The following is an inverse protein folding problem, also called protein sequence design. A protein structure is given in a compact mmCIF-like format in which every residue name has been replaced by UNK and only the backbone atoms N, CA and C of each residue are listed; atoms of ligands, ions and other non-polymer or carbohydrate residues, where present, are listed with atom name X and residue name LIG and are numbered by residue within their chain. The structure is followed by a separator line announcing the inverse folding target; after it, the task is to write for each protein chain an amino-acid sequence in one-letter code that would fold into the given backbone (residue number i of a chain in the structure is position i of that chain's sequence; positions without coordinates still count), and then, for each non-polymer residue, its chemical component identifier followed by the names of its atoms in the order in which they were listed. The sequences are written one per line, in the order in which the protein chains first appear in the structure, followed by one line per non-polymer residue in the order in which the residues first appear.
data_IF_047208434455
#
_entry.id   IF_047208434455
#
_cell.length_a   1.000
_cell.length_b   1.000
_cell.length_c   1.000
_cell.angle_alpha   90.00
_cell.angle_beta   90.00
_cell.angle_gamma   90.00
#
_symmetry.space_group_name_H-M   'P 1'
#
loop_
_entity.id
_entity.type
_entity.pdbx_description
1 polymer ?
#
# COMPACT_ATOMS: atom_id res chain seq x y z
N UNK A 1 4.80 -27.87 9.87
CA UNK A 1 3.85 -26.24 10.38
C UNK A 1 2.84 -25.35 9.08
N UNK A 2 2.05 -25.16 9.29
CA UNK A 2 1.23 -24.89 8.51
C UNK A 2 0.89 -22.97 8.91
N UNK A 3 0.96 -22.51 7.70
CA UNK A 3 1.19 -20.94 7.69
C UNK A 3 -0.65 -20.60 7.67
N UNK A 4 -0.75 -20.04 8.15
CA UNK A 4 -2.30 -19.23 7.88
C UNK A 4 -1.98 -18.06 7.30
N UNK A 5 -1.76 -17.16 6.36
CA UNK A 5 -1.80 -15.89 5.89
C UNK A 5 -3.58 -15.19 6.47
N UNK A 6 -3.19 -14.74 7.18
CA UNK A 6 -4.34 -14.00 7.91
C UNK A 6 -4.46 -12.70 6.53
N UNK A 7 -5.45 -12.89 6.28
CA UNK A 7 -5.69 -12.01 5.14
C UNK A 7 -5.90 -10.84 5.52
N UNK A 8 -6.35 -10.41 7.36
CA UNK A 8 -6.19 -9.35 7.89
C UNK A 8 -4.99 -8.54 8.14
N UNK A 9 -3.75 -9.17 8.00
CA UNK A 9 -2.53 -8.36 7.68
C UNK A 9 -2.24 -7.43 7.23
N UNK A 10 -3.22 -7.64 5.76
CA UNK A 10 -3.29 -6.54 4.41
C UNK A 10 -4.29 -5.21 4.62
N UNK A 11 -5.48 -5.52 5.70
CA UNK A 11 -6.16 -4.73 5.60
C UNK A 11 -5.88 -3.94 6.38
N UNK A 12 -4.92 -3.70 7.55
CA UNK A 12 -4.49 -3.02 8.66
C UNK A 12 -3.01 -1.96 8.31
N UNK A 13 -2.52 -2.44 7.15
CA UNK A 13 -1.39 -1.57 6.63
C UNK A 13 -1.78 -0.46 5.35
N UNK A 14 -3.15 -0.34 5.19
CA UNK A 14 -3.28 0.75 4.14
C UNK A 14 -3.40 1.86 4.60
N UNK A 15 -3.50 2.12 6.08
CA UNK A 15 -3.57 3.36 7.09
C UNK A 15 -2.65 3.94 6.56
N UNK A 16 -1.94 3.92 6.04
CA UNK A 16 -0.47 4.68 6.15
C UNK A 16 -0.64 5.77 5.23
N UNK A 17 -0.92 6.95 5.45
CA UNK A 17 -1.19 8.34 4.47
C UNK A 17 -0.87 8.13 3.17
N UNK A 18 -2.13 8.37 2.49
CA UNK A 18 -2.53 8.87 1.78
C UNK A 18 -2.69 10.50 1.75
N UNK A 19 -1.58 11.14 1.20
CA UNK A 19 -1.94 12.50 1.16
C UNK A 19 -2.36 12.91 -0.45
N UNK A 20 -3.64 12.64 -0.43
CA UNK A 20 -4.26 13.49 -1.64
C UNK A 20 -3.90 14.95 -2.04
N UNK A 21 -3.69 15.59 -3.19
CA UNK A 21 -4.08 17.16 -2.96
C UNK A 21 -5.43 17.85 -3.14
N UNK A 22 -5.81 17.93 -1.32
CA UNK A 22 -7.25 18.54 -1.82
C UNK A 22 -7.37 20.07 -1.77
N UNK A 23 -7.59 20.14 -2.68
CA UNK A 23 -7.97 21.51 -2.52
C UNK A 23 -9.34 22.12 -2.16
N UNK A 24 -8.83 23.05 -1.06
CA UNK A 24 -9.64 23.74 -0.16
C UNK A 24 -10.86 24.34 -1.12
N UNK A 25 -12.07 24.04 -0.60
CA UNK A 25 -13.65 25.00 -1.30
C UNK A 25 -13.69 25.69 -0.12
N UNK A 26 -13.08 27.21 -0.06
CA UNK A 26 -13.81 27.95 1.21
C UNK A 26 -15.07 28.03 1.14
N UNK A 27 -15.97 27.52 2.36
CA UNK A 27 -16.96 27.58 2.55
C UNK A 27 -17.51 28.86 2.93
N UNK A 28 -18.05 29.76 2.49
CA UNK A 28 -18.91 30.90 2.78
C UNK A 28 -19.86 30.75 3.66
N UNK A 29 -19.86 31.41 4.91
CA UNK A 29 -20.74 31.56 6.56
C UNK A 29 -22.04 31.25 5.79
N UNK A 30 -22.61 30.18 6.19
CA UNK A 30 -24.24 30.63 6.08
C UNK A 30 -24.75 29.97 7.58
N UNK A 31 -25.56 30.36 7.97
CA UNK A 31 -26.43 29.48 9.25
C UNK A 31 -27.30 28.47 9.01
N UNK A 32 -26.30 26.98 8.41
CA UNK A 32 -26.84 25.79 8.76
C UNK A 32 -26.59 24.88 8.85
N UNK A 33 -27.62 23.99 9.69
CA UNK A 33 -27.79 22.65 10.15
C UNK A 33 -26.48 22.01 10.34
N UNK A 34 -25.79 21.64 10.91
CA UNK A 34 -24.05 21.02 10.82
C UNK A 34 -24.74 19.58 10.61
N UNK A 35 -24.24 19.64 9.02
CA UNK A 35 -24.21 18.49 8.46
C UNK A 35 -23.26 17.04 9.05
N UNK A 36 -24.46 15.89 9.35
CA UNK A 36 -23.90 14.87 10.03
C UNK A 36 -22.96 14.36 9.39
N UNK A 37 -22.02 13.63 10.05
CA UNK A 37 -20.76 12.77 8.95
C UNK A 37 -20.89 11.79 8.42
N UNK A 38 -22.22 11.10 8.44
CA UNK A 38 -23.20 10.03 7.50
C UNK A 38 -23.32 11.44 6.38
N UNK A 39 -24.49 12.23 6.39
CA UNK A 39 -24.46 13.31 5.50
C UNK A 39 -23.47 13.32 4.36
N UNK A 40 -22.43 14.24 4.74
CA UNK A 40 -21.18 14.18 4.24
C UNK A 40 -20.51 12.77 3.60
N UNK A 41 -20.38 11.88 4.33
CA UNK A 41 -19.75 10.53 3.42
C UNK A 41 -21.34 10.30 2.31
N UNK A 42 -22.50 10.47 2.42
CA UNK A 42 -23.82 10.10 1.25
C UNK A 42 -23.60 11.01 0.51
N UNK A 43 -23.12 12.23 0.59
CA UNK A 43 -23.09 12.92 -0.49
C UNK A 43 -21.59 12.74 -1.08
N UNK A 44 -20.72 12.29 -0.34
CA UNK A 44 -19.32 12.42 -1.45
C UNK A 44 -19.50 11.35 -1.84
N UNK A 45 -20.02 9.54 -1.84
CA UNK A 45 -20.48 8.73 -2.21
C UNK A 45 -21.48 8.85 -3.64
N UNK A 46 -22.48 9.42 -3.12
CA UNK A 46 -23.47 10.04 -4.23
C UNK A 46 -22.36 10.30 -5.52
N UNK A 47 -21.73 11.52 -4.99
CA UNK A 47 -21.21 12.32 -6.42
C UNK A 47 -19.72 11.25 -6.85
N UNK A 48 -18.91 10.59 -5.83
CA UNK A 48 -17.51 10.48 -6.47
C UNK A 48 -17.63 9.00 -6.77
N UNK A 49 -18.33 7.60 -5.61
CA UNK A 49 -18.29 6.28 -6.09
C UNK A 49 -18.24 5.73 -7.32
N UNK A 50 -17.63 4.77 -7.56
CA UNK A 50 -17.42 4.61 -8.82
C UNK A 50 -18.96 3.87 -9.59
N UNK A 51 -19.50 2.86 -8.39
CA UNK A 51 -20.61 2.93 -8.45
C UNK A 51 -22.10 3.25 -8.29
N UNK A 52 -21.93 4.94 -8.42
CA UNK A 52 -22.83 5.91 -7.41
C UNK A 52 -24.38 5.98 -8.36
N UNK A 53 -24.43 4.97 -9.72
CA UNK A 53 -25.87 4.99 -10.34
C UNK A 53 -26.76 3.91 -9.19
N UNK A 54 -25.83 2.62 -8.91
CA UNK A 54 -26.68 1.69 -8.06
C UNK A 54 -26.49 2.19 -6.47
N UNK A 55 -25.79 3.16 -6.00
CA UNK A 55 -25.86 3.49 -4.77
C UNK A 55 -26.55 4.31 -4.13
N UNK A 56 -27.45 5.89 -5.73
CA UNK A 56 -28.09 6.86 -5.45
C UNK A 56 -29.48 6.08 -6.13
N UNK A 57 -29.85 4.76 -6.06
CA UNK A 57 -31.29 4.20 -6.08
C UNK A 57 -31.33 3.17 -4.72
N UNK A 58 -29.86 3.17 -3.88
CA UNK A 58 -30.55 2.66 -2.52
C UNK A 58 -31.39 3.54 -1.27
N UNK A 59 -32.38 1.71 -0.60
CA UNK A 59 -32.13 3.48 1.01
C UNK A 59 -31.21 3.20 1.21
N UNK A 60 -30.95 4.68 1.72
CA UNK A 60 -29.94 4.73 2.91
C UNK A 60 -30.39 4.70 4.79
N UNK A 61 -29.67 4.27 5.30
CA UNK A 61 -30.14 4.36 6.90
C UNK A 61 -28.62 5.59 7.14
N UNK A 62 -28.76 6.75 7.23
CA UNK A 62 -28.12 7.63 8.28
C UNK A 62 -27.89 7.93 9.71
N UNK A 63 -28.70 7.16 10.16
CA UNK A 63 -28.43 6.89 11.71
C UNK A 63 -27.37 5.89 12.07
N UNK A 64 -26.93 5.07 11.26
CA UNK A 64 -25.78 4.39 11.35
C UNK A 64 -24.98 5.14 12.05
N UNK A 65 -24.48 4.67 13.55
CA UNK A 65 -23.04 5.13 14.38
C UNK A 65 -21.90 4.31 13.86
N UNK A 66 -20.92 5.09 14.01
CA UNK A 66 -19.64 5.02 13.88
C UNK A 66 -19.42 3.95 14.81
N UNK A 67 -18.61 2.57 15.45
CA UNK A 67 -18.60 1.52 15.73
C UNK A 67 -17.08 1.14 15.75
N UNK A 68 -17.07 1.14 14.62
CA UNK A 68 -15.44 0.78 13.87
C UNK A 68 -14.98 1.06 12.57
N UNK A 69 -13.51 0.74 12.50
CA UNK A 69 -13.15 1.15 10.88
C UNK A 69 -14.37 0.12 9.87
N UNK A 70 -14.46 -0.90 10.03
CA UNK A 70 -15.06 -1.96 9.45
C UNK A 70 -16.67 -1.96 9.83
N UNK A 71 -16.84 -1.06 10.76
CA UNK A 71 -18.96 -0.84 11.46
C UNK A 71 -18.84 -0.02 11.57
N UNK A 72 -19.60 0.62 9.91
CA UNK A 72 -19.89 2.20 9.97
C UNK A 72 -20.64 2.12 8.58
N UNK A 73 -21.07 3.29 8.38
CA UNK A 73 -22.14 3.92 7.43
C UNK A 73 -21.85 3.63 6.32
N UNK A 74 -20.77 3.61 6.00
CA UNK A 74 -19.97 3.36 4.51
C UNK A 74 -20.14 1.83 4.29
N UNK A 75 -19.35 1.34 5.03
CA UNK A 75 -19.31 -0.45 5.36
C UNK A 75 -20.09 -0.85 5.14
N UNK A 76 -21.45 -0.70 5.72
CA UNK A 76 -22.34 -1.54 5.74
C UNK A 76 -23.12 -0.89 4.57
N UNK A 77 -23.38 -0.05 4.07
CA UNK A 77 -23.92 0.40 2.78
C UNK A 77 -23.24 -0.25 1.56
N UNK A 78 -22.24 0.12 1.30
CA UNK A 78 -21.33 -0.76 0.41
C UNK A 78 -20.98 -2.30 0.04
N UNK A 79 -21.28 -2.66 1.56
CA UNK A 79 -21.66 -4.48 1.24
C UNK A 79 -22.50 -4.84 0.70
N UNK A 80 -23.95 -4.09 1.47
CA UNK A 80 -25.41 -4.57 0.62
C UNK A 80 -25.65 -4.08 -0.94
N UNK A 81 -24.47 -3.69 -1.45
CA UNK A 81 -24.86 -3.25 -3.40
C UNK A 81 -24.25 -5.09 -4.14
N UNK A 82 -24.58 -4.84 -5.24
CA UNK A 82 -24.64 -5.81 -5.70
C UNK A 82 -23.40 -5.72 -7.10
N UNK A 83 -23.26 -4.42 -7.62
CA UNK A 83 -22.56 -3.64 -8.73
C UNK A 83 -21.09 -3.57 -8.16
N UNK A 84 -21.09 -3.58 -7.30
CA UNK A 84 -19.69 -2.81 -6.88
C UNK A 84 -18.57 -4.32 -6.66
N UNK A 85 -18.29 -4.87 -7.43
CA UNK A 85 -17.92 -6.43 -7.40
C UNK A 85 -15.95 -6.03 -7.23
N UNK A 86 -15.75 -4.99 -8.18
CA UNK A 86 -14.50 -4.58 -7.80
C UNK A 86 -13.81 -4.30 -6.68
N UNK A 87 -14.72 -3.36 -5.71
CA UNK A 87 -14.49 -3.00 -4.76
C UNK A 87 -14.42 -4.45 -3.68
N UNK A 88 -15.30 -5.55 -3.98
CA UNK A 88 -15.49 -6.49 -2.59
C UNK A 88 -14.48 -7.47 -2.81
N UNK A 89 -13.51 -7.97 -1.89
CA UNK A 89 -12.01 -8.87 -2.03
C UNK A 89 -12.86 -10.10 -1.46
N UNK A 90 -13.25 -11.01 -1.65
CA UNK A 90 -13.79 -12.22 -1.50
C UNK A 90 -12.92 -12.82 -0.43
N UNK A 91 -12.94 -13.65 0.66
CA UNK A 91 -11.67 -14.39 1.79
C UNK A 91 -12.63 -15.42 1.75
N UNK A 92 -11.57 -16.52 2.33
CA UNK A 92 -12.97 -17.46 2.69
C UNK A 92 -11.71 -18.22 4.17
N UNK A 93 -12.80 -18.00 4.70
CA UNK A 93 -12.13 -18.44 6.36
C UNK A 93 -11.74 -19.60 6.37
N UNK A 94 -10.78 -20.05 7.78
CA UNK A 94 -9.97 -21.53 7.64
C UNK A 94 -11.37 -22.42 8.13
N UNK A 95 -12.59 -22.18 8.53
CA UNK A 95 -13.68 -22.99 8.23
C UNK A 95 -14.71 -23.28 6.90
N UNK A 96 -13.86 -22.42 6.14
CA UNK A 96 -14.47 -22.53 4.55
C UNK A 96 -15.83 -21.87 4.24
N UNK A 97 -16.03 -20.59 5.57
CA UNK A 97 -16.84 -19.40 5.00
C UNK A 97 -16.57 -18.48 4.25
N UNK A 98 -16.92 -18.04 3.18
CA UNK A 98 -16.85 -16.68 2.42
C UNK A 98 -17.26 -15.64 3.07
N UNK A 99 -15.97 -14.59 3.32
CA UNK A 99 -16.56 -13.07 3.22
C UNK A 99 -15.93 -12.35 2.47
N UNK A 100 -16.52 -11.06 2.58
CA UNK A 100 -16.24 -9.72 1.55
C UNK A 100 -15.34 -8.61 2.77
N UNK A 101 -14.15 -8.09 2.16
CA UNK A 101 -13.85 -7.08 2.45
C UNK A 101 -14.13 -6.21 1.22
N UNK A 102 -14.28 -4.82 1.89
CA UNK A 102 -14.08 -3.35 1.26
C UNK A 102 -13.02 -3.17 1.08
N UNK A 103 -12.38 -2.51 -0.29
CA UNK A 103 -11.38 -1.97 -0.48
C UNK A 103 -11.43 -0.70 0.10
N UNK A 104 -12.71 0.04 -0.37
CA UNK A 104 -13.16 1.26 0.13
C UNK A 104 -13.22 1.35 1.69
N UNK A 105 -12.71 2.32 2.38
CA UNK A 105 -12.62 2.51 3.58
C UNK A 105 -13.40 3.62 4.68
N UNK A 106 -13.17 3.70 5.58
CA UNK A 106 -12.96 5.66 6.75
C UNK A 106 -12.42 4.57 7.83
N UNK A 107 -11.52 5.40 8.07
CA UNK A 107 -10.90 5.59 9.40
C UNK A 107 -10.98 6.52 10.61
N UNK A 108 -11.27 7.04 11.69
CA UNK A 108 -11.70 7.97 12.06
C UNK A 108 -10.48 8.06 13.65
N UNK A 109 -9.72 8.70 14.03
CA UNK A 109 -9.05 9.08 14.37
C UNK A 109 -9.20 10.52 15.87
N UNK A 110 -8.87 10.82 16.80
CA UNK A 110 -9.15 11.38 17.86
C UNK A 110 -8.78 13.25 17.70
N UNK A 111 -9.06 13.75 17.34
CA UNK A 111 -8.18 15.11 17.01
C UNK A 111 -7.44 15.71 18.28
N UNK A 112 -6.38 15.59 17.87
CA UNK A 112 -4.95 16.21 18.90
C UNK A 112 -5.35 17.72 18.80
N UNK A 113 -5.54 18.10 19.72
CA UNK A 113 -5.28 19.62 20.55
C UNK A 113 -4.26 20.35 19.89
N UNK A 114 -3.25 19.77 19.59
CA UNK A 114 -1.86 19.98 19.82
C UNK A 114 -1.61 20.46 18.18
N UNK A 115 -2.33 20.31 16.90
CA UNK A 115 -2.03 20.51 15.84
C UNK A 115 -2.71 21.49 14.97
N UNK A 116 -2.80 22.43 15.60
CA UNK A 116 -2.78 23.79 14.67
C UNK A 116 -1.59 24.31 14.05
N UNK A 117 -1.33 23.72 13.15
CA UNK A 117 -0.53 24.77 11.62
C UNK A 117 0.42 23.58 11.45
N UNK A 118 0.28 22.96 10.36
CA UNK A 118 1.08 22.73 8.86
C UNK A 118 0.32 22.20 7.65
N UNK A 119 -0.24 23.55 7.16
CA UNK A 119 -0.92 23.23 6.09
C UNK A 119 0.50 23.22 5.28
N UNK A 120 0.68 22.15 4.44
CA UNK A 120 1.99 21.79 3.55
C UNK A 120 0.87 21.39 2.57
N UNK A 121 1.03 22.34 1.79
CA UNK A 121 0.44 22.07 0.06
C UNK A 121 2.06 21.56 -0.16
N UNK A 122 2.38 20.44 -0.95
CA UNK A 122 3.43 19.54 -1.63
C UNK A 122 3.89 18.48 -0.93
N UNK A 123 4.51 17.68 -1.83
CA UNK A 123 5.21 17.07 -1.56
C UNK A 123 6.37 17.29 0.01
N UNK A 124 6.79 17.11 1.43
CA UNK A 124 7.14 17.42 2.32
C UNK A 124 8.55 17.19 2.00
N UNK A 125 9.60 17.21 1.48
CA UNK A 125 11.06 17.47 1.01
C UNK A 125 11.54 17.83 2.19
N UNK A 126 11.91 16.60 2.60
CA UNK A 126 13.01 16.92 3.74
C UNK A 126 12.92 16.64 5.11
N UNK A 127 11.33 16.68 5.56
CA UNK A 127 11.23 16.61 6.74
C UNK A 127 10.93 15.15 7.31
N UNK A 128 11.79 14.92 8.01
CA UNK A 128 11.43 13.26 8.57
C UNK A 128 10.60 13.52 9.23
N UNK A 129 9.24 12.33 9.05
CA UNK A 129 8.49 11.94 9.94
C UNK A 129 8.63 11.00 10.90
N UNK A 130 8.98 11.68 12.31
CA UNK A 130 9.03 10.54 13.25
C UNK A 130 7.63 10.55 13.81
N UNK A 131 7.26 9.12 12.99
CA UNK A 131 5.97 8.56 13.42
C UNK A 131 5.67 8.10 14.74
N UNK A 132 4.43 6.83 14.99
CA UNK A 132 4.47 6.41 16.47
C UNK A 132 5.29 5.59 16.76
N UNK A 133 5.25 5.01 18.21
CA UNK A 133 5.95 4.17 18.57
C UNK A 133 6.12 2.99 17.77
N UNK A 134 6.98 2.15 17.66
CA UNK A 134 7.10 0.77 17.63
C UNK A 134 8.17 -0.42 17.40
N UNK A 135 8.33 -1.52 17.65
CA UNK A 135 9.35 -2.10 17.69
C UNK A 135 10.36 -2.12 16.64
N UNK A 136 9.65 -1.73 15.21
CA UNK A 136 10.36 -2.02 13.83
C UNK A 136 10.62 -2.80 12.84
N UNK A 137 9.09 -3.65 13.57
CA UNK A 137 8.12 -4.62 12.37
C UNK A 137 7.54 -4.10 11.87
N UNK A 138 8.71 -4.25 10.22
CA UNK A 138 7.55 -3.44 8.83
C UNK A 138 6.65 -4.58 8.85
N UNK A 139 6.70 -6.01 9.00
CA UNK A 139 5.63 -6.92 8.88
C UNK A 139 5.58 -8.18 9.50
N UNK A 140 4.78 -8.41 10.29
CA UNK A 140 4.97 -9.59 10.85
C UNK A 140 3.65 -10.41 10.44
N UNK A 141 3.76 -11.50 10.87
CA UNK A 141 3.03 -13.10 10.38
C UNK A 141 2.45 -13.61 11.41
N UNK A 142 1.28 -14.30 11.39
CA UNK A 142 0.96 -15.46 12.38
C UNK A 142 1.64 -16.58 11.68
N UNK A 143 2.08 -17.35 12.64
CA UNK A 143 2.37 -18.96 12.59
C UNK A 143 1.54 -20.01 13.55
N UNK A 144 1.09 -21.24 13.34
CA UNK A 144 0.61 -22.07 13.91
C UNK A 144 1.48 -23.42 13.75
N UNK A 145 1.96 -23.71 15.65
CA UNK A 145 2.62 -24.90 15.54
C UNK A 145 1.83 -26.12 15.22
N UNK A 146 2.06 -26.70 14.25
CA UNK A 146 1.63 -28.38 14.17
C UNK A 146 1.17 -29.27 15.45
N UNK A 147 0.12 -29.45 15.82
CA UNK A 147 -0.54 -30.23 17.06
C UNK A 147 0.36 -29.90 18.16
N UNK A 148 -0.05 -28.47 18.54
CA UNK A 148 0.73 -28.14 19.62
C UNK A 148 -0.89 -27.40 20.48
N UNK A 149 -1.68 -26.85 19.54
CA UNK A 149 -2.87 -25.58 19.89
C UNK A 149 -2.21 -24.39 20.14
N UNK A 150 -0.96 -24.29 19.83
CA UNK A 150 0.10 -22.67 19.87
C UNK A 150 0.13 -22.22 18.53
N UNK A 151 0.54 -21.04 18.82
CA UNK A 151 1.02 -20.11 17.59
C UNK A 151 2.13 -19.35 18.18
N UNK A 152 2.48 -18.77 17.39
CA UNK A 152 3.74 -17.45 17.17
C UNK A 152 3.87 -16.00 16.37
N UNK A 153 4.48 -15.53 16.48
CA UNK A 153 4.62 -14.83 15.30
C UNK A 153 6.07 -15.10 14.56
N UNK A 154 6.30 -14.56 13.52
CA UNK A 154 7.22 -14.49 12.19
C UNK A 154 7.66 -13.35 11.48
N UNK A 155 8.63 -13.06 11.68
CA UNK A 155 9.59 -11.95 11.05
C UNK A 155 8.93 -11.60 9.12
N UNK A 156 8.45 -11.10 8.86
CA UNK A 156 7.99 -11.18 7.45
C UNK A 156 9.29 -9.84 6.34
N UNK A 157 9.12 -8.37 7.47
CA UNK A 157 10.45 -7.33 7.24
C UNK A 157 10.44 -6.69 8.68
N UNK A 158 11.52 -6.24 8.70
CA UNK A 158 11.99 -4.62 9.95
C UNK A 158 12.05 -3.62 8.90
N UNK A 159 12.16 -2.36 9.90
CA UNK A 159 12.73 -1.49 9.12
C UNK A 159 14.14 -1.15 9.76
N UNK A 160 14.93 -0.68 8.35
CA UNK A 160 16.90 -0.48 8.63
C UNK A 160 16.70 0.37 10.27
N UNK A 161 17.67 0.35 11.18
CA UNK A 161 17.89 0.80 12.12
C UNK A 161 17.36 1.39 13.60
N UNK A 162 15.96 0.14 13.47
CA UNK A 162 14.97 0.16 14.50
C UNK A 162 15.23 -0.79 15.20
N UNK A 163 14.53 -0.79 16.55
CA UNK A 163 14.89 -1.82 17.71
C UNK A 163 14.62 -3.18 17.10
N UNK A 164 14.10 -3.58 16.67
CA UNK A 164 14.05 -4.87 16.12
C UNK A 164 15.47 -5.13 15.23
N UNK A 165 15.88 -4.62 14.18
CA UNK A 165 16.69 -4.37 13.34
C UNK A 165 18.06 -4.46 14.06
N UNK A 166 18.71 -3.75 15.02
CA UNK A 166 19.86 -3.21 16.25
C UNK A 166 19.87 -4.55 16.97
N UNK A 167 18.46 -5.48 17.20
CA UNK A 167 18.88 -6.56 18.22
C UNK A 167 19.09 -7.51 17.55
N UNK A 168 18.93 -7.51 15.96
CA UNK A 168 19.40 -8.79 14.97
C UNK A 168 17.77 -9.53 14.14
N UNK A 169 16.94 -9.20 14.76
CA UNK A 169 16.39 -9.91 14.13
C UNK A 169 15.81 -9.69 12.62
N UNK A 170 15.10 -10.48 11.74
CA UNK A 170 15.74 -10.19 10.54
C UNK A 170 14.13 -11.67 9.65
N UNK A 171 14.34 -11.03 8.25
CA UNK A 171 12.81 -12.18 8.09
C UNK A 171 13.50 -13.65 8.04
N UNK A 172 12.07 -14.10 8.60
CA UNK A 172 12.29 -15.36 9.01
C UNK A 172 12.23 -16.07 10.48
N UNK A 173 12.43 -14.85 11.49
CA UNK A 173 12.95 -15.00 12.58
C UNK A 173 11.66 -14.95 13.41
N UNK A 174 11.06 -16.38 14.03
CA UNK A 174 10.38 -16.89 14.70
C UNK A 174 10.18 -16.51 15.82
N UNK A 175 8.90 -15.96 16.68
CA UNK A 175 9.25 -15.62 18.64
C UNK A 175 7.46 -16.85 18.83
N UNK A 176 8.02 -17.78 20.12
CA UNK A 176 6.99 -18.68 20.73
C UNK A 176 6.32 -17.90 21.37
N UNK A 177 7.31 -17.24 22.48
CA UNK A 177 6.21 -16.16 23.48
C UNK A 177 6.80 -14.91 23.55
N UNK A 178 5.88 -14.32 24.29
CA UNK A 178 5.87 -12.90 24.22
C UNK A 178 5.55 -12.68 25.91
N UNK A 179 6.63 -11.89 26.08
CA UNK A 179 6.44 -12.02 27.89
C UNK A 179 6.65 -12.78 28.59
N UNK A 180 7.20 -14.19 28.12
CA UNK A 180 7.16 -15.32 28.92
C UNK A 180 6.09 -15.98 28.39
N UNK A 181 5.14 -15.24 28.00
CA UNK A 181 4.07 -16.29 27.97
C UNK A 181 3.87 -17.41 26.56
N UNK A 182 3.46 -18.06 26.19
CA UNK A 182 2.81 -18.79 24.72
C UNK A 182 1.50 -18.60 24.63
N UNK A 183 1.46 -18.31 23.03
CA UNK A 183 0.36 -17.89 22.29
C UNK A 183 -0.09 -18.70 21.86
N UNK A 184 -2.01 -19.18 22.80
CA UNK A 184 -2.78 -19.97 21.85
C UNK A 184 -2.96 -19.76 20.19
N UNK A 185 -3.44 -20.92 19.89
CA UNK A 185 -3.88 -20.75 18.67
C UNK A 185 -5.60 -20.84 18.51
N UNK A 186 -5.71 -19.17 19.09
CA UNK A 186 -6.98 -18.57 18.18
C UNK A 186 -7.02 -17.23 18.18
N UNK A 187 -7.91 -16.58 17.49
CA UNK A 187 -7.94 -15.42 16.92
C UNK A 187 -8.18 -14.32 17.90
N UNK A 188 -8.70 -14.29 18.86
CA UNK A 188 -9.03 -13.85 20.50
C UNK A 188 -7.86 -14.12 21.23
N UNK A 189 -7.12 -14.38 21.02
CA UNK A 189 -5.80 -14.63 21.90
C UNK A 189 -4.33 -13.76 21.11
N UNK A 190 -4.08 -14.32 19.86
CA UNK A 190 -3.11 -13.55 19.69
C UNK A 190 -3.60 -12.46 18.44
N UNK A 191 -4.82 -11.83 18.52
CA UNK A 191 -4.90 -10.95 17.57
C UNK A 191 -4.32 -9.12 18.81
N UNK A 192 -5.02 -9.64 19.90
CA UNK A 192 -4.50 -8.68 20.86
C UNK A 192 -3.14 -8.07 20.84
N UNK A 193 -2.12 -9.42 21.56
CA UNK A 193 -0.93 -9.40 20.90
C UNK A 193 -0.61 -8.43 19.64
N UNK A 194 -0.61 -9.25 18.64
CA UNK A 194 -0.25 -8.57 17.30
C UNK A 194 -0.70 -7.25 17.04
N UNK A 195 -1.59 -6.55 18.19
CA UNK A 195 -2.01 -5.40 18.19
C UNK A 195 -1.06 -4.47 18.83
N UNK A 196 -0.51 -5.01 20.21
CA UNK A 196 0.25 -4.34 21.09
C UNK A 196 1.59 -4.62 20.10
N UNK A 197 2.09 -5.57 19.30
CA UNK A 197 3.49 -5.74 18.76
C UNK A 197 3.68 -4.25 17.44
N UNK A 198 2.72 -4.04 16.81
CA UNK A 198 2.20 -2.83 15.30
C UNK A 198 2.24 -1.83 16.12
N UNK A 199 1.14 -1.76 16.92
CA UNK A 199 0.98 -0.38 17.07
C UNK A 199 1.13 -0.59 19.03
N UNK A 200 2.30 -0.32 19.38
CA UNK A 200 2.39 -0.16 20.89
C UNK A 200 2.29 1.06 21.49
N UNK A 201 1.70 1.14 22.47
CA UNK A 201 1.36 2.48 23.40
C UNK A 201 2.44 3.10 23.86
N UNK A 202 3.28 4.01 23.35
CA UNK A 202 4.46 5.00 23.60
C UNK A 202 5.34 3.60 23.55
N UNK A 203 6.84 4.56 24.81
CA UNK A 203 7.85 3.56 24.95
C UNK A 203 7.79 2.28 25.72
N UNK A 204 6.60 1.65 25.80
CA UNK A 204 6.45 0.03 25.70
C UNK A 204 7.30 -0.94 25.71
N UNK A 205 7.76 -1.65 26.44
CA UNK A 205 8.85 -2.90 26.42
C UNK A 205 7.82 -3.96 26.60
N UNK A 206 8.53 -5.17 25.38
CA UNK A 206 8.18 -6.51 25.20
C UNK A 206 9.34 -7.45 25.31
N UNK A 207 9.08 -8.56 26.27
CA UNK A 207 10.12 -9.73 26.05
C UNK A 207 9.74 -10.28 24.53
N UNK A 208 10.63 -11.06 24.04
CA UNK A 208 10.67 -11.71 23.02
C UNK A 208 11.53 -13.08 23.33
N UNK A 209 10.83 -14.19 22.87
CA UNK A 209 11.55 -15.39 23.00
C UNK A 209 11.64 -16.11 20.79
N UNK A 210 12.67 -16.61 21.09
CA UNK A 210 13.44 -16.97 19.62
C UNK A 210 12.81 -18.50 19.44
N UNK A 211 12.55 -18.55 18.78
CA UNK A 211 11.69 -20.22 18.99
C UNK A 211 12.80 -21.25 18.77
N UNK A 212 13.44 -20.74 17.53
CA UNK A 212 14.96 -21.67 17.40
C UNK A 212 16.19 -21.46 18.10
N UNK A 213 16.12 -20.34 18.64
CA UNK A 213 17.71 -20.47 19.47
C UNK A 213 17.24 -20.47 21.02
N UNK A 214 16.13 -20.24 21.54
CA UNK A 214 15.32 -20.02 23.01
C UNK A 214 15.48 -18.41 23.43
N UNK A 215 16.86 -18.08 22.37
CA UNK A 215 16.95 -16.68 22.80
C UNK A 215 15.93 -15.53 23.80
N UNK A 216 15.97 -14.94 24.72
CA UNK A 216 15.26 -14.08 25.28
C UNK A 216 15.97 -12.23 24.92
N UNK A 217 15.16 -11.69 24.11
CA UNK A 217 15.46 -10.24 23.89
C UNK A 217 14.62 -9.19 24.13
N UNK A 218 14.87 -8.10 24.96
CA UNK A 218 13.78 -7.18 25.33
C UNK A 218 13.95 -6.22 24.34
N UNK A 219 13.04 -5.62 23.74
CA UNK A 219 12.48 -4.83 23.15
C UNK A 219 12.01 -3.66 23.34
N UNK A 220 12.41 -2.15 23.38
CA UNK A 220 11.56 -1.18 23.72
C UNK A 220 11.25 -0.25 22.65
N UNK A 221 9.84 0.08 22.82
CA UNK A 221 9.31 0.74 21.26
C UNK A 221 9.94 2.05 21.27
N UNK A 222 10.41 2.65 19.90
CA UNK A 222 11.04 3.89 19.69
C UNK A 222 9.85 4.73 19.16
N UNK A 223 10.30 6.31 18.82
CA UNK A 223 9.61 6.77 17.35
C UNK A 223 10.29 6.17 16.26
N UNK A 224 9.79 5.50 15.39
CA UNK A 224 10.43 5.13 14.18
C UNK A 224 10.78 6.21 12.70
N UNK A 225 11.19 5.99 12.16
CA UNK A 225 11.29 6.06 10.53
C UNK A 225 10.83 5.06 9.53
N UNK A 226 10.05 5.28 9.54
CA UNK A 226 9.21 3.72 8.79
C UNK A 226 9.40 3.55 6.88
N UNK A 227 10.84 4.36 7.01
CA UNK A 227 10.87 4.17 5.37
C UNK A 227 10.73 3.12 4.62
N UNK A 228 9.75 2.54 3.65
CA UNK A 228 9.27 1.99 3.09
C UNK A 228 10.65 1.07 2.20
N UNK A 229 11.51 1.94 2.07
CA UNK A 229 13.04 1.58 0.87
C UNK A 229 13.67 0.34 2.49
N UNK A 230 12.91 -0.80 2.53
CA UNK A 230 13.90 -1.19 3.31
C UNK A 230 15.10 -1.96 3.29
N UNK A 231 15.62 -2.50 1.49
CA UNK A 231 16.91 -2.27 1.36
C UNK A 231 16.97 -1.63 -0.07
N UNK A 232 18.25 -0.92 -0.08
CA UNK A 232 18.73 -0.87 -1.79
C UNK A 232 20.31 -1.38 -1.84
N UNK A 233 20.41 -2.39 -2.58
CA UNK A 233 22.11 -2.99 -3.27
C UNK A 233 22.31 -2.85 -4.49
N UNK A 234 23.39 -2.56 -4.91
CA UNK A 234 24.18 -3.15 -5.83
C UNK A 234 24.69 -4.61 -5.46
N UNK A 235 24.22 -5.65 -6.57
CA UNK A 235 24.97 -6.71 -6.79
C UNK A 235 25.46 -7.05 -8.28
N UNK A 236 26.46 -7.40 -7.67
CA UNK A 236 27.55 -7.69 -9.02
C UNK A 236 27.56 -9.18 -9.56
N UNK A 237 26.93 -9.50 -10.98
CA UNK A 237 26.88 -11.20 -11.17
C UNK A 237 27.72 -10.86 -12.78
N UNK A 238 29.15 -11.25 -12.59
CA UNK A 238 29.25 -11.73 -13.95
C UNK A 238 30.09 -10.23 -14.98
N UNK A 239 29.00 -9.92 -15.67
CA UNK A 239 29.16 -8.40 -16.40
C UNK A 239 27.97 -7.60 -15.56
N UNK A 240 27.66 -8.04 -15.02
CA UNK A 240 25.63 -7.31 -15.25
C UNK A 240 25.85 -6.88 -13.82
N UNK A 241 25.32 -5.43 -13.51
CA UNK A 241 25.24 -4.66 -12.32
C UNK A 241 23.75 -4.82 -11.66
N UNK A 242 23.28 -5.21 -10.92
CA UNK A 242 22.13 -5.60 -10.56
C UNK A 242 21.79 -4.55 -9.12
N UNK A 243 20.90 -3.63 -9.65
CA UNK A 243 19.99 -3.04 -8.22
C UNK A 243 19.28 -3.98 -7.79
N UNK A 244 19.03 -4.01 -7.01
CA UNK A 244 18.32 -5.02 -6.04
C UNK A 244 17.52 -4.08 -4.94
N UNK A 245 16.17 -3.87 -4.71
CA UNK A 245 15.50 -2.86 -4.09
C UNK A 245 14.16 -3.49 -3.33
N UNK A 246 14.07 -3.62 -2.04
CA UNK A 246 13.17 -4.36 -1.50
C UNK A 246 12.45 -2.86 -0.86
N UNK A 247 10.84 -2.52 -1.64
CA UNK A 247 9.86 -1.15 -1.49
C UNK A 247 8.33 -2.02 -0.75
N UNK A 248 8.56 -1.37 0.44
CA UNK A 248 7.21 -2.21 1.17
C UNK A 248 6.08 -1.13 0.74
N UNK A 249 5.64 -0.24 0.57
CA UNK A 249 4.78 0.89 -0.07
C UNK A 249 4.94 2.29 -0.62
N UNK A 250 3.72 2.91 -1.44
CA UNK A 250 4.10 3.92 -1.92
C UNK A 250 3.56 5.09 -1.02
N UNK A 251 4.57 6.00 -0.58
CA UNK A 251 4.17 6.86 0.70
C UNK A 251 4.98 7.98 0.39
N UNK A 252 4.19 9.36 -0.57
CA UNK A 252 4.67 9.71 -0.77
C UNK A 252 5.88 11.01 -0.05
N UNK A 253 5.43 11.17 1.65
CA UNK A 253 6.20 11.47 2.46
C UNK A 253 8.02 11.02 2.36
N UNK A 254 8.27 9.99 1.41
CA UNK A 254 9.26 9.06 1.86
C UNK A 254 9.66 9.14 0.20
N UNK A 255 9.46 9.82 -0.42
CA UNK A 255 10.18 9.76 -2.01
C UNK A 255 11.31 10.31 -2.03
N UNK A 256 11.62 10.90 -1.55
CA UNK A 256 12.82 11.41 -0.96
C UNK A 256 14.11 10.25 -0.90
N UNK A 257 13.88 9.28 0.07
CA UNK A 257 14.65 8.11 0.44
C UNK A 257 14.68 6.90 -1.06
N UNK A 258 13.06 7.06 -1.72
CA UNK A 258 13.63 6.43 -2.70
C UNK A 258 14.52 6.84 -4.19
N UNK A 259 14.02 8.04 -4.61
CA UNK A 259 14.93 9.09 -5.30
C UNK A 259 16.05 8.85 -5.05
N UNK A 260 16.88 8.98 -3.77
CA UNK A 260 18.25 8.68 -3.37
C UNK A 260 19.14 6.97 -3.72
N UNK A 261 18.01 6.23 -3.25
CA UNK A 261 18.10 4.86 -3.73
C UNK A 261 18.57 4.50 -5.08
N UNK A 262 17.68 5.12 -6.28
CA UNK A 262 17.38 5.13 -7.50
C UNK A 262 18.48 5.97 -8.48
N UNK A 263 19.11 7.03 -7.22
CA UNK A 263 20.54 7.57 -7.54
C UNK A 263 21.79 7.15 -7.72
N UNK A 264 21.94 6.27 -6.53
CA UNK A 264 22.51 5.12 -5.78
C UNK A 264 22.53 4.15 -7.10
N UNK A 265 21.65 3.73 -7.93
CA UNK A 265 21.83 2.89 -8.92
C UNK A 265 22.03 3.49 -9.74
N UNK A 266 21.65 4.50 -10.43
CA UNK A 266 22.51 5.45 -11.36
C UNK A 266 23.75 5.30 -11.52
N UNK A 267 24.20 5.90 -10.60
CA UNK A 267 25.49 6.15 -10.40
C UNK A 267 25.95 4.96 -10.27
N UNK A 268 26.24 4.01 -9.85
CA UNK A 268 26.98 2.77 -9.82
C UNK A 268 26.50 2.33 -11.35
N UNK A 269 25.78 2.64 -12.05
CA UNK A 269 25.76 2.01 -13.61
C UNK A 269 25.08 0.76 -14.06
N UNK A 270 24.09 0.43 -13.33
CA UNK A 270 22.98 -0.16 -13.03
C UNK A 270 22.67 -0.71 -14.54
N UNK A 271 22.90 -2.60 -14.80
CA UNK A 271 22.14 -2.72 -15.81
C UNK A 271 20.61 -3.63 -16.19
N UNK A 272 20.30 -3.80 -14.87
CA UNK A 272 19.23 -4.41 -14.61
C UNK A 272 18.72 -4.23 -13.28
N UNK A 273 17.22 -4.09 -13.10
CA UNK A 273 16.26 -3.82 -11.80
C UNK A 273 15.58 -5.31 -11.16
N UNK A 274 16.00 -5.72 -9.60
CA UNK A 274 15.37 -6.75 -9.52
C UNK A 274 14.33 -5.42 -8.35
N UNK A 275 13.12 -5.73 -8.46
CA UNK A 275 12.16 -5.00 -7.76
C UNK A 275 11.23 -5.63 -7.15
N UNK A 276 11.60 -5.68 -5.78
CA UNK A 276 10.75 -6.66 -4.41
C UNK A 276 10.14 -6.21 -4.21
N UNK A 277 8.70 -6.23 -4.24
CA UNK A 277 7.28 -6.04 -4.32
C UNK A 277 6.25 -6.91 -3.38
N UNK A 278 7.07 -7.87 -3.46
CA UNK A 278 6.08 -9.01 -2.63
C UNK A 278 5.28 -8.43 -1.47
N UNK A 279 5.55 -7.96 -0.40
CA UNK A 279 5.04 -7.44 0.00
C UNK A 279 4.13 -6.10 -0.15
N UNK A 280 4.60 -5.40 -0.75
CA UNK A 280 4.01 -3.68 -1.42
C UNK A 280 2.52 -3.75 -1.63
N UNK A 281 1.52 -3.40 -0.70
CA UNK A 281 0.22 -3.43 -0.78
C UNK A 281 -0.01 -2.34 -1.90
N UNK A 282 0.08 -1.38 -2.28
CA UNK A 282 0.03 -0.23 -3.37
C UNK A 282 0.51 1.17 -1.96
N UNK A 283 -0.15 2.53 -2.65
CA UNK A 283 0.01 3.42 -1.74
C UNK A 283 -0.27 4.67 -2.49
N UNK A 284 0.19 5.94 -2.81
CA UNK A 284 0.00 6.61 -3.71
C UNK A 284 0.38 6.52 -5.16
N UNK A 285 -0.51 6.73 -6.19
CA UNK A 285 -0.30 6.83 -7.16
C UNK A 285 0.77 7.67 -7.86
N UNK A 286 0.76 9.11 -6.85
CA UNK A 286 2.04 9.90 -7.90
C UNK A 286 3.19 9.20 -7.49
N UNK A 287 3.70 8.22 -6.58
CA UNK A 287 4.58 7.73 -5.67
C UNK A 287 4.79 6.83 -7.10
N UNK A 288 4.10 5.94 -7.45
CA UNK A 288 4.13 5.15 -8.33
C UNK A 288 4.77 5.49 -10.39
N UNK A 289 3.72 6.59 -10.31
CA UNK A 289 4.24 7.19 -10.92
C UNK A 289 5.80 7.89 -11.53
N UNK A 290 6.04 8.56 -10.41
CA UNK A 290 7.43 8.78 -10.45
C UNK A 290 8.36 7.40 -10.49
N UNK A 291 8.26 6.43 -9.85
CA UNK A 291 9.08 5.69 -9.83
C UNK A 291 9.09 4.70 -11.31
N UNK A 292 8.11 4.56 -11.64
CA UNK A 292 7.79 3.88 -12.94
C UNK A 292 8.33 5.26 -14.03
N UNK A 293 8.31 6.30 -13.94
CA UNK A 293 9.29 7.67 -14.78
C UNK A 293 10.89 7.30 -14.51
N UNK A 294 11.13 6.99 -13.26
CA UNK A 294 12.59 6.63 -13.24
C UNK A 294 13.29 5.63 -13.82
N UNK A 295 12.74 4.39 -13.49
CA UNK A 295 12.81 3.37 -14.33
C UNK A 295 12.75 3.43 -15.49
N UNK A 296 11.87 3.88 -16.37
CA UNK A 296 11.52 4.54 -18.27
C UNK A 296 13.00 5.04 -18.63
N UNK A 297 12.86 6.14 -17.87
CA UNK A 297 13.86 7.11 -18.25
C UNK A 297 13.18 8.49 -19.44
N UNK A 298 14.07 8.56 -20.70
CA UNK A 298 13.84 9.07 -22.21
C UNK A 298 12.02 8.44 -22.45
N UNK A 299 12.47 7.09 -22.23
CA UNK A 299 11.14 6.30 -23.04
C UNK A 299 10.21 6.81 -22.99
N UNK A 300 9.59 7.36 -21.73
CA UNK A 300 8.20 7.50 -20.83
C UNK A 300 7.66 8.88 -21.29
N UNK A 301 8.56 9.67 -21.95
CA UNK A 301 8.87 11.15 -22.06
C UNK A 301 7.40 11.81 -22.88
N UNK A 302 6.17 12.46 -22.62
CA UNK A 302 5.14 12.06 -23.39
C UNK A 302 4.25 11.23 -23.73
N UNK A 303 4.31 10.28 -22.30
CA UNK A 303 3.73 9.00 -22.98
C UNK A 303 2.46 9.00 -21.72
N UNK A 304 1.42 8.54 -21.66
CA UNK A 304 0.37 8.01 -20.95
C UNK A 304 0.90 7.39 -20.17
N UNK A 305 1.48 7.27 -18.66
CA UNK A 305 1.15 6.14 -17.41
C UNK A 305 -0.38 5.70 -17.47
N UNK A 306 -1.38 6.16 -17.01
CA UNK A 306 -2.15 5.95 -16.62
C UNK A 306 -3.51 6.34 -17.12
N UNK A 307 -4.33 5.98 -17.75
CA UNK A 307 -6.02 6.44 -18.08
C UNK A 307 -6.85 5.85 -16.57
N UNK A 308 -7.74 6.61 -16.69
CA UNK A 308 -8.71 7.04 -15.25
C UNK A 308 -10.33 6.46 -16.29
N UNK A 309 -10.94 5.89 -15.76
CA UNK A 309 -12.70 5.80 -16.06
C UNK A 309 -13.15 6.14 -14.43
N UNK A 310 -14.03 7.18 -14.57
CA UNK A 310 -15.04 7.77 -13.57
C UNK A 310 -16.15 6.83 -13.38
N UNK A 311 -17.12 7.52 -12.34
CA UNK A 311 -18.86 6.64 -12.95
C UNK A 311 -18.53 8.09 -13.91
N UNK A 312 -20.10 7.08 -13.81
CA UNK A 312 -21.11 7.74 -15.77
C UNK A 312 -21.28 9.28 -15.57
N UNK A 313 -21.44 9.75 -14.26
CA UNK A 313 -21.76 10.97 -14.21
C UNK A 313 -20.60 12.20 -14.00
N UNK A 314 -19.91 11.64 -13.50
CA UNK A 314 -18.22 12.34 -13.84
C UNK A 314 -17.74 11.85 -15.08
N UNK A 315 -17.69 10.80 -16.21
CA UNK A 315 -17.66 10.82 -17.52
C UNK A 315 -18.37 11.76 -18.22
N UNK A 316 -19.84 11.81 -17.91
CA UNK A 316 -20.87 13.00 -19.11
C UNK A 316 -20.31 14.24 -18.92
N UNK A 317 -19.65 14.45 -17.44
CA UNK A 317 -18.88 16.20 -17.42
C UNK A 317 -17.71 16.10 -17.49
N UNK A 318 -16.82 16.04 -18.77
CA UNK A 318 -15.65 16.26 -18.32
C UNK A 318 -15.00 17.32 -18.19
N UNK A 319 -14.97 18.50 -18.17
CA UNK A 319 -15.08 19.83 -18.19
C UNK A 319 -15.04 19.86 -16.45
N UNK A 320 -16.10 19.95 -15.36
CA UNK A 320 -15.92 19.71 -14.03
C UNK A 320 -14.89 18.49 -13.51
N UNK A 321 -14.84 17.14 -14.37
CA UNK A 321 -14.09 16.23 -13.81
C UNK A 321 -12.68 16.50 -13.88
N UNK A 322 -12.19 17.21 -14.60
CA UNK A 322 -10.91 17.77 -15.12
C UNK A 322 -10.75 18.81 -14.26
N UNK A 323 -11.55 19.50 -13.54
CA UNK A 323 -10.99 20.65 -12.63
C UNK A 323 -10.94 20.32 -11.36
N UNK A 324 -11.72 18.62 -11.03
CA UNK A 324 -11.73 18.58 -9.50
C UNK A 324 -10.46 17.22 -9.46
N UNK A 325 -10.35 16.75 -10.72
CA UNK A 325 -9.19 15.67 -10.63
C UNK A 325 -7.78 16.31 -10.98
N UNK A 326 -7.27 16.96 -11.86
CA UNK A 326 -6.30 17.65 -13.06
C UNK A 326 -6.23 16.97 -13.36
N UNK A 327 -6.75 15.71 -14.18
CA UNK A 327 -6.40 14.56 -15.31
C UNK A 327 -7.16 15.37 -16.64
N UNK A 328 -6.44 14.87 -17.49
CA UNK A 328 -6.85 15.74 -19.17
C UNK A 328 -7.63 14.59 -19.26
N UNK A 329 -8.39 15.07 -19.77
CA UNK A 329 -9.70 14.36 -20.80
C UNK A 329 -8.92 13.78 -22.24
N UNK A 330 -8.94 12.75 -22.81
CA UNK A 330 -8.88 12.40 -24.13
C UNK A 330 -10.25 12.18 -24.86
N UNK A 331 -10.74 12.78 -25.80
CA UNK A 331 -12.02 13.39 -26.78
C UNK A 331 -11.96 11.66 -27.13
N UNK A 332 -11.08 11.49 -27.77
CA UNK A 332 -10.60 10.08 -28.72
C UNK A 332 -11.00 8.86 -27.33
N UNK A 333 -10.49 8.82 -26.82
CA UNK A 333 -10.16 7.52 -25.86
C UNK A 333 -11.25 7.82 -25.11
N UNK A 334 -12.34 8.56 -25.18
CA UNK A 334 -13.05 9.38 -23.92
C UNK A 334 -12.70 8.72 -22.73
N UNK A 335 -11.41 9.01 -21.84
CA UNK A 335 -11.04 8.83 -20.75
C UNK A 335 -9.85 9.96 -20.49
N UNK A 336 -10.14 9.37 -18.97
CA UNK A 336 -9.01 10.81 -18.34
C UNK A 336 -7.96 9.87 -18.04
N UNK A 337 -6.62 10.98 -18.56
CA UNK A 337 -5.41 10.78 -18.23
C UNK A 337 -4.11 11.24 -17.48
N UNK A 338 -3.42 10.29 -17.06
CA UNK A 338 -2.09 11.44 -16.77
C UNK A 338 -0.85 10.52 -17.58
N UNK A 339 0.18 11.63 -17.49
CA UNK A 339 1.36 11.38 -18.16
C UNK A 339 2.61 11.03 -17.29
N UNK A 340 3.82 10.02 -17.62
CA UNK A 340 4.66 9.89 -17.02
C UNK A 340 4.98 11.21 -16.84
N UNK A 341 6.05 11.83 -15.31
CA UNK A 341 6.13 13.25 -15.17
C UNK A 341 7.93 13.00 -15.50
N UNK A 342 8.41 13.33 -16.63
CA UNK A 342 9.71 12.68 -16.72
C UNK A 342 10.62 14.21 -16.96
N UNK A 343 10.10 15.48 -16.26
CA UNK A 343 10.97 16.71 -16.46
C UNK A 343 10.75 17.21 -15.25
N UNK A 344 9.65 17.03 -14.32
CA UNK A 344 9.50 17.94 -13.04
C UNK A 344 8.66 16.50 -11.90
N UNK A 345 8.67 16.87 -11.09
CA UNK A 345 8.39 16.08 -10.12
C UNK A 345 8.09 16.71 -8.66
N UNK A 346 7.23 17.89 -8.37
CA UNK A 346 6.91 18.74 -7.36
C UNK A 346 8.38 19.85 -7.35
N UNK A 347 8.95 20.05 -8.20
CA UNK A 347 10.11 20.69 -8.31
C UNK A 347 11.48 20.05 -8.43
N UNK A 348 11.50 18.49 -8.30
CA UNK A 348 12.41 17.34 -8.71
C UNK A 348 12.57 17.47 -10.03
N UNK A 349 13.86 17.42 -10.62
CA UNK A 349 14.19 17.08 -12.09
C UNK A 349 14.35 15.58 -12.11
N UNK A 350 12.91 14.52 -12.71
CA UNK A 350 13.43 13.26 -12.61
C UNK A 350 14.56 12.61 -13.38
N UNK A 351 14.99 13.51 -13.96
CA UNK A 351 16.19 13.37 -15.07
C UNK A 351 17.39 12.99 -14.47
N UNK A 352 17.15 13.26 -13.69
CA UNK A 352 18.41 13.06 -12.95
C UNK A 352 18.39 11.90 -11.86
N UNK A 353 17.49 11.08 -11.80
CA UNK A 353 17.40 9.71 -11.45
C UNK A 353 16.71 8.78 -12.15
N UNK A 354 17.04 8.79 -13.42
CA UNK A 354 16.74 8.18 -14.67
C UNK A 354 17.41 7.30 -15.02
N UNK A 355 16.88 5.16 -14.83
CA UNK A 355 17.74 4.72 -14.73
C UNK A 355 17.66 4.06 -16.21
N UNK A 356 16.81 4.34 -17.07
CA UNK A 356 16.72 4.00 -18.60
C UNK A 356 16.54 2.77 -19.27
N UNK A 357 15.74 1.40 -18.09
CA UNK A 357 15.63 0.44 -18.68
C UNK A 357 15.10 -0.19 -18.84
N UNK A 358 15.21 -1.11 -20.40
CA UNK A 358 14.28 -1.94 -21.13
C UNK A 358 13.25 -3.00 -20.58
N UNK A 359 14.12 -3.32 -19.58
CA UNK A 359 13.93 -4.50 -18.84
C UNK A 359 13.89 -4.79 -17.59
N UNK A 360 12.97 -5.01 -16.27
CA UNK A 360 13.20 -5.29 -15.44
C UNK A 360 12.29 -6.86 -14.64
N UNK A 361 13.04 -7.12 -13.73
CA UNK A 361 12.26 -8.36 -12.79
C UNK A 361 11.41 -7.62 -11.53
N UNK A 362 10.45 -8.03 -10.98
CA UNK A 362 9.84 -7.97 -10.06
C UNK A 362 9.43 -9.04 -8.96
N UNK A 363 9.49 -8.68 -7.96
CA UNK A 363 9.32 -10.58 -6.96
C UNK A 363 8.10 -9.75 -6.88
N UNK A 364 6.79 -10.70 -6.63
CA UNK A 364 5.61 -10.44 -6.42
C UNK A 364 5.26 -11.42 -5.69
N UNK A 365 3.52 -11.19 -5.12
CA UNK A 365 3.18 -12.49 -3.96
C UNK A 365 1.35 -11.76 -4.10
N UNK A 366 0.51 -12.77 -3.66
CA UNK A 366 -0.79 -11.73 -3.14
C UNK A 366 -0.74 -10.56 -2.55
N UNK A 367 0.16 -10.39 -1.74
CA UNK A 367 -0.10 -8.63 -1.25
C UNK A 367 0.68 -8.01 -2.20
N UNK A 368 1.49 -7.97 -3.25
CA UNK A 368 1.42 -7.18 -4.13
C UNK A 368 -0.04 -6.34 -5.22
N UNK A 369 -0.15 -5.28 -4.47
CA UNK A 369 -1.77 -4.61 -5.35
C UNK A 369 -1.38 -3.12 -5.26
N UNK A 370 -2.54 -2.72 -6.07
CA UNK A 370 -2.75 -1.05 -6.47
C UNK A 370 -1.47 -0.53 -6.98
N UNK A 371 -0.84 0.52 -6.44
CA UNK A 371 0.34 1.03 -6.81
C UNK A 371 1.46 0.47 -7.20
N UNK A 372 1.32 -0.57 -7.00
CA UNK A 372 2.71 -1.83 -7.31
C UNK A 372 2.15 -2.42 -8.83
N UNK A 373 1.08 -2.82 -8.98
CA UNK A 373 0.68 -3.18 -9.94
C UNK A 373 0.20 -1.87 -11.24
N UNK A 374 0.20 -0.96 -11.02
CA UNK A 374 0.07 0.42 -11.32
C UNK A 374 1.14 0.79 -12.16
N UNK A 375 2.54 0.50 -11.33
CA UNK A 375 4.18 0.36 -11.77
C UNK A 375 4.25 -0.62 -12.91
N UNK A 376 4.22 -1.96 -12.85
CA UNK A 376 4.32 -3.21 -13.77
C UNK A 376 3.10 -2.91 -14.91
N UNK A 377 1.88 -2.43 -14.91
CA UNK A 377 0.69 -2.07 -16.10
C UNK A 377 1.07 -1.30 -16.83
N UNK A 378 1.80 0.08 -15.93
CA UNK A 378 2.19 1.28 -16.83
C UNK A 378 3.61 1.54 -17.27
N UNK A 379 4.50 0.40 -17.15
CA UNK A 379 5.67 -0.30 -17.63
C UNK A 379 5.38 -0.75 -18.72
N UNK A 380 4.67 -1.82 -18.79
CA UNK A 380 4.06 -2.58 -20.21
C UNK A 380 3.08 -2.21 -21.04
N UNK A 381 2.52 -0.97 -20.19
CA UNK A 381 1.61 0.43 -21.66
C UNK A 381 2.71 0.82 -22.39
N UNK A 382 3.49 1.22 -22.41
CA UNK A 382 4.86 1.78 -23.15
C UNK A 382 6.07 0.98 -23.42
N UNK A 383 5.82 -0.27 -23.44
CA UNK A 383 6.38 -1.59 -23.95
C UNK A 383 7.97 -1.86 -23.40
N UNK A 384 8.11 -1.40 -22.20
CA UNK A 384 9.27 -1.67 -21.04
C UNK A 384 8.88 -3.63 -20.31
N UNK A 385 9.77 -3.98 -20.64
CA UNK A 385 9.54 -5.66 -20.31
C UNK A 385 9.55 -5.63 -18.60
N UNK A 386 8.64 -6.29 -18.61
CA UNK A 386 8.27 -6.65 -16.50
C UNK A 386 8.09 -7.98 -17.06
N UNK A 387 9.12 -8.83 -16.21
CA UNK A 387 9.02 -9.95 -15.84
C UNK A 387 8.71 -10.35 -14.51
N UNK A 388 7.81 -10.60 -14.24
CA UNK A 388 7.08 -11.19 -12.52
C UNK A 388 7.71 -12.61 -11.96
N UNK A 389 8.16 -12.65 -11.18
CA UNK A 389 8.74 -14.20 -10.30
C UNK A 389 7.73 -13.71 -9.11
N UNK A 390 7.52 -14.78 -8.38
CA UNK A 390 7.15 -15.92 -7.42
C UNK A 390 5.91 -15.74 -7.14
N UNK A 391 4.81 -15.30 -6.92
CA UNK A 391 2.95 -15.38 -6.93
C UNK A 391 2.20 -14.51 -7.66
N UNK A 392 1.37 -14.95 -7.80
CA UNK A 392 0.67 -14.24 -8.51
C UNK A 392 0.29 -12.83 -7.51
N UNK A 393 0.04 -11.53 -7.87
CA UNK A 393 -0.72 -10.29 -7.57
C UNK A 393 -2.37 -10.43 -7.08
N UNK A 394 -2.33 -9.23 -6.21
CA UNK A 394 -3.48 -9.21 -5.87
C UNK A 394 -4.68 -8.63 -7.25
N UNK A 395 -4.82 -8.27 -8.16
CA UNK A 395 -6.05 -7.70 -9.14
C UNK A 395 -6.66 -6.43 -8.33
N UNK A 396 -5.67 -5.61 -7.50
CA UNK A 396 -6.70 -4.28 -7.45
C UNK A 396 -6.04 -3.29 -8.68
N UNK A 397 -6.92 -3.01 -9.85
CA UNK A 397 -7.57 -2.37 -10.76
C UNK A 397 -8.08 -0.83 -10.50
N UNK A 398 -8.40 -0.67 -9.14
CA UNK A 398 -9.64 0.47 -8.90
C UNK A 398 -8.65 0.91 -8.13
N UNK A 399 -8.62 2.25 -8.29
CA UNK A 399 -8.21 3.45 -7.31
C UNK A 399 -9.07 4.09 -6.47
N UNK A 400 -9.07 5.48 -5.65
CA UNK A 400 -9.53 6.02 -4.46
C UNK A 400 -9.38 7.44 -4.59
N UNK A 401 -10.05 8.49 -4.40
CA UNK A 401 -9.65 9.75 -3.97
C UNK A 401 -10.31 9.93 -2.63
N UNK A 402 -9.20 10.32 -2.02
CA UNK A 402 -9.00 10.35 -0.54
C UNK A 402 -9.58 12.07 0.19
N UNK A 403 -10.86 11.80 0.45
CA UNK A 403 -11.34 12.98 1.38
C UNK A 403 -11.00 13.24 2.87
N UNK A 404 -10.87 14.03 3.36
CA UNK A 404 -10.42 14.24 4.68
C UNK A 404 -11.37 15.56 5.37
N UNK A 405 -12.01 14.86 6.32
CA UNK A 405 -12.56 16.26 7.14
C UNK A 405 -12.73 16.13 8.45
N UNK A 406 -12.96 16.99 9.30
CA UNK A 406 -13.37 16.71 10.79
C UNK A 406 -14.78 16.79 11.11
N UNK A 407 -15.40 16.19 11.88
CA UNK A 407 -16.65 16.69 12.34
C UNK A 407 -16.57 15.91 14.21
N UNK A 408 -16.98 17.07 14.75
CA UNK A 408 -16.79 17.03 16.28
C UNK A 408 -15.52 16.84 16.63
N UNK A 409 -15.30 15.65 17.67
CA UNK A 409 -13.59 15.36 18.61
C UNK A 409 -12.93 14.65 17.59
N UNK A 410 -13.59 14.10 16.22
CA UNK A 410 -12.81 13.39 15.27
C UNK A 410 -12.18 13.87 13.95
N UNK A 411 -11.20 13.55 13.22
CA UNK A 411 -10.94 13.55 12.62
C UNK A 411 -11.20 12.05 12.02
N UNK A 412 -11.68 12.14 10.27
CA UNK A 412 -12.27 11.27 9.13
C UNK A 412 -10.95 11.03 8.17
N UNK A 413 -10.50 9.97 7.32
CA UNK A 413 -9.99 10.00 6.08
C UNK A 413 -11.22 8.61 5.47
N UNK A 414 -11.77 9.18 4.26
CA UNK A 414 -12.74 8.79 3.34
C UNK A 414 -11.99 8.24 2.33
N UNK A 415 -12.37 6.89 1.37
CA UNK A 415 -11.25 6.62 0.89
C UNK A 415 -12.38 5.37 -0.20
N UNK A 416 -13.38 5.87 -0.89
CA UNK A 416 -13.90 5.32 -1.24
C UNK A 416 -13.47 4.72 -3.00
N UNK A 417 -13.48 3.58 -3.60
CA UNK A 417 -13.09 3.48 -4.94
C UNK A 417 -14.10 4.33 -5.71
N UNK A 418 -13.14 5.23 -6.61
CA UNK A 418 -13.33 6.37 -7.09
C UNK A 418 -13.23 6.18 -9.13
N UNK A 419 -12.22 5.24 -9.17
CA UNK A 419 -12.14 5.06 -11.02
C UNK A 419 -11.88 3.56 -10.66
N UNK A 420 -11.08 3.27 -12.05
CA UNK A 420 -10.56 2.33 -12.35
C UNK A 420 -9.55 2.75 -13.36
N UNK A 421 -8.45 1.86 -13.31
CA UNK A 421 -7.32 2.38 -13.95
C UNK A 421 -6.62 1.39 -15.15
N UNK A 422 -6.40 1.64 -16.08
CA UNK A 422 -5.61 1.36 -17.49
C UNK A 422 -4.85 1.94 -18.01
N UNK A 423 -3.45 0.97 -18.42
CA UNK A 423 -2.04 2.06 -18.83
C UNK A 423 -2.55 2.31 -21.00
N UNK A 424 -1.12 2.82 -21.02
CA UNK A 424 -1.30 3.46 -22.59
C UNK A 424 -1.74 2.98 -22.97
N UNK A 425 -1.86 1.22 -23.25
CA UNK A 425 -2.85 0.20 -24.54
C UNK A 425 -4.18 0.11 -24.37
N UNK A 426 -4.37 1.02 -22.94
CA UNK A 426 -5.96 0.61 -22.71
C UNK A 426 -6.10 -0.94 -21.65
N UNK A 427 -5.12 -1.11 -21.18
CA UNK A 427 -5.16 -2.57 -20.80
C UNK A 427 -5.10 -2.30 -19.10
N UNK A 428 -6.09 -3.15 -18.38
CA UNK A 428 -6.14 -3.06 -17.10
C UNK A 428 -5.39 -4.56 -16.19
N UNK A 429 -4.97 -3.88 -14.75
CA UNK A 429 -4.95 -5.09 -14.11
C UNK A 429 -6.36 -5.92 -14.54
N UNK A 430 -5.34 -7.29 -14.38
CA UNK A 430 -6.77 -8.07 -14.04
C UNK A 430 -7.18 -8.42 -12.63
N UNK A 431 -8.37 -8.36 -12.34
CA UNK A 431 -8.96 -8.25 -11.18
C UNK A 431 -8.53 -9.46 -10.22
N UNK A 432 -8.39 -10.85 -10.92
CA UNK A 432 -7.88 -12.19 -10.62
C UNK A 432 -5.89 -12.57 -9.97
N UNK A 433 -5.41 -10.73 -10.19
CA UNK A 433 -4.29 -10.57 -10.11
C UNK A 433 -3.54 -11.16 -11.67
N UNK A 434 -2.20 -10.45 -11.74
CA UNK A 434 -1.09 -10.97 -12.79
C UNK A 434 -0.83 -11.71 -12.33
N UNK A 435 -0.50 -12.40 -13.56
CA UNK A 435 0.33 -14.08 -13.60
C UNK A 435 1.95 -13.56 -13.55
N UNK A 436 2.34 -14.56 -12.54
CA UNK A 436 3.86 -14.64 -12.95
C UNK A 436 4.50 -15.22 -13.85
N UNK A 437 6.00 -15.02 -14.63
CA UNK A 437 6.28 -15.54 -15.59
C UNK A 437 7.06 -17.14 -15.08
N UNK A 438 7.68 -16.65 -13.70
CA UNK A 438 8.33 -17.63 -12.86
C UNK A 438 7.67 -17.96 -11.96
N UNK A 439 7.12 -18.97 -11.26
CA UNK A 439 6.75 -19.08 -9.85
C UNK A 439 7.32 -19.89 -8.97
N UNK A 440 7.52 -19.22 -7.89
CA UNK A 440 8.45 -18.82 -6.62
C UNK A 440 7.56 -18.94 -5.27
N UNK A 441 7.88 -20.12 -4.39
CA UNK A 441 6.65 -19.45 -3.42
C UNK A 441 7.24 -18.87 -2.86
N UNK A 442 7.20 -17.99 -1.62
CA UNK A 442 7.61 -16.97 -0.73
C UNK A 442 8.13 -17.88 0.32
N UNK A 443 6.82 -18.53 0.68
CA UNK A 443 7.17 -20.18 1.60
C UNK A 443 7.91 -21.01 1.41
N UNK A 444 8.38 -21.59 1.87
CA UNK A 444 8.69 -23.13 0.93
C UNK A 444 9.72 -23.45 2.73
N UNK A 445 8.89 -23.99 3.80
CA UNK A 445 9.11 -24.50 5.10
C UNK A 445 9.48 -23.80 6.06
N UNK A 446 10.93 -22.44 5.99
CA UNK A 446 11.06 -20.83 6.33
C UNK A 446 10.88 -20.07 5.67
N UNK A 447 11.15 -18.69 6.18
CA UNK A 447 11.57 -17.38 5.32
C UNK A 447 13.16 -17.37 5.41
N UNK A 448 13.92 -17.18 4.04
CA UNK A 448 14.84 -16.92 3.93
C UNK A 448 15.13 -15.09 4.00
N UNK A 449 15.98 -15.06 4.77
CA UNK A 449 15.91 -13.13 4.69
C UNK A 449 16.44 -12.52 3.31
N UNK A 450 15.97 -11.68 3.47
CA UNK A 450 16.25 -10.55 1.71
C UNK A 450 17.55 -10.69 1.29
N UNK A 451 17.97 -11.23 0.28
CA UNK A 451 19.77 -10.96 -0.33
C UNK A 451 19.79 -12.45 -1.12
N UNK A 452 20.79 -12.36 -1.91
CA UNK A 452 21.25 -13.53 -3.29
C UNK A 452 20.69 -14.65 -3.05
N UNK A 453 20.52 -15.20 -1.60
CA UNK A 453 20.40 -16.44 -1.02
C UNK A 453 18.47 -17.00 -0.66
N UNK A 454 17.95 -15.95 -1.26
CA UNK A 454 16.25 -15.74 -0.88
C UNK A 454 15.91 -16.29 -2.55
N UNK A 455 15.04 -17.52 -2.01
CA UNK A 455 14.64 -18.06 -4.07
C UNK A 455 14.42 -17.00 -4.84
N UNK A 456 13.45 -16.56 -4.76
CA UNK A 456 12.76 -15.60 -5.68
C UNK A 456 14.07 -14.60 -6.18
N UNK A 457 14.61 -13.88 -5.36
CA UNK A 457 16.21 -13.09 -6.01
C UNK A 457 17.25 -13.91 -6.46
N UNK A 458 17.40 -15.09 -5.69
CA UNK A 458 18.06 -16.17 -6.35
C UNK A 458 17.50 -16.42 -7.94
N UNK A 459 16.34 -17.05 -8.08
CA UNK A 459 15.64 -17.12 -9.56
C UNK A 459 15.50 -15.75 -10.41
N UNK A 460 15.41 -14.67 -9.80
CA UNK A 460 16.29 -13.41 -10.97
C UNK A 460 17.25 -12.98 -11.35
N UNK A 461 18.21 -13.31 -10.20
CA UNK A 461 20.15 -13.32 -10.36
C UNK A 461 20.36 -14.49 -11.60
N UNK A 462 19.43 -15.51 -11.88
CA UNK A 462 20.15 -16.50 -12.81
C UNK A 462 19.15 -16.05 -14.06
N UNK A 463 18.36 -15.30 -14.66
CA UNK A 463 17.98 -14.99 -15.56
C UNK A 463 18.65 -13.94 -16.35
#
# INVERSE_FOLDING_TARGET
MRIIHCAWAAALLSALAAGSCAKDTAGNGGTGTTESYNDKIDSYLAERYLWNGEYGQMTRDLTIEYAADNDNFLTRTLLGMTSNTLDKKRYTSGAGQNYYNLYSYITRKARSRAATGLKTRGVNHGVRKETEYGFGFARLGVVRFSNTGKAGFYVMAVYPGSPADRAGFRRGTIFSEIDGAEIADSESEYTPVYKRLTSPSGAASVLFKVRETGEETTLTAERLYPNPVLRAEVIEEGEHKIGYMVYNGFDAAYDDDLLDSLRKFRDAGITDLVFDLRYNGGGHVISAKMLATCIAGEKCDGKVFQYYRYNDSRMADPAKTQKQTGNTYDREKALFYENFSYGDYYGADLKQYALGLQNIYVLTTGSTASSSEAVINGLRGIDIGVTLIGEKTNGKNVGMEIDKFDDGDYSYELAPITFEGYNAKKETVNPAGLAVNYAVADWNNRLVDFGPEEPMLAKALIL
#
